data_IF_505154378044
#
_entry.id   IF_505154378044
#
_cell.length_a   1.000
_cell.length_b   1.000
_cell.length_c   1.000
_cell.angle_alpha   90.00
_cell.angle_beta   90.00
_cell.angle_gamma   90.00
#
_symmetry.space_group_name_H-M   'P 1'
#
loop_
_entity.id
_entity.type
_entity.pdbx_description
1 polymer ?
#
# COMPACT_ATOMS: atom_id res chain seq x y z
N UNK A 1 -21.47 18.11 5.10
CA UNK A 1 -22.73 17.38 5.35
C UNK A 1 -22.20 16.90 3.89
N UNK A 2 -21.80 17.92 2.40
CA UNK A 2 -21.09 16.84 1.48
C UNK A 2 -20.35 16.34 1.50
N UNK A 3 -19.33 16.45 2.25
CA UNK A 3 -18.01 16.00 2.53
C UNK A 3 -17.52 14.95 3.46
N UNK A 4 -18.79 14.57 3.64
CA UNK A 4 -19.41 13.18 4.48
C UNK A 4 -20.08 11.96 3.93
N UNK A 5 -21.10 12.89 2.76
CA UNK A 5 -21.60 11.96 1.92
C UNK A 5 -20.50 11.27 0.76
N UNK A 6 -19.59 12.30 0.68
CA UNK A 6 -18.11 12.02 -0.43
C UNK A 6 -17.74 10.77 0.13
N UNK A 7 -17.66 10.66 1.17
CA UNK A 7 -16.63 10.01 2.24
C UNK A 7 -17.42 8.44 2.34
N UNK A 8 -18.34 8.49 2.63
CA UNK A 8 -19.70 6.92 2.53
C UNK A 8 -19.94 6.94 1.32
N UNK A 9 -20.03 7.41 0.73
CA UNK A 9 -20.19 6.53 -1.38
C UNK A 9 -18.60 6.50 -1.79
N UNK A 10 -17.98 6.24 -0.88
CA UNK A 10 -16.37 6.36 -1.45
C UNK A 10 -15.44 7.33 -2.65
N UNK A 11 -16.06 8.43 -2.67
CA UNK A 11 -16.04 9.44 -3.06
C UNK A 11 -15.37 11.06 -2.38
N UNK A 12 -14.78 10.25 -1.54
CA UNK A 12 -14.02 11.37 -0.72
C UNK A 12 -12.53 11.91 -1.64
N UNK A 13 -11.96 12.65 -0.73
CA UNK A 13 -10.99 13.43 -1.27
C UNK A 13 -9.48 12.32 -1.83
N UNK A 14 -8.86 11.97 -2.64
CA UNK A 14 -7.65 11.43 -3.13
C UNK A 14 -6.48 11.44 -2.09
N UNK A 15 -6.29 10.53 -1.78
CA UNK A 15 -5.17 10.53 -0.51
C UNK A 15 -3.94 11.00 -1.96
N UNK A 16 -3.15 11.39 -2.05
CA UNK A 16 -2.07 12.18 -2.53
C UNK A 16 -0.65 11.43 -1.74
N UNK A 17 -0.38 10.24 -2.66
CA UNK A 17 0.37 8.82 -2.68
C UNK A 17 1.71 9.49 -2.70
N UNK A 18 1.72 10.22 -3.57
CA UNK A 18 2.97 11.23 -3.58
C UNK A 18 4.02 11.47 -2.57
N UNK A 19 2.84 12.16 -1.88
CA UNK A 19 3.03 13.05 -0.87
C UNK A 19 3.43 12.10 0.10
N UNK A 20 3.05 11.15 0.79
CA UNK A 20 3.03 10.23 1.74
C UNK A 20 4.64 9.81 1.50
N UNK A 21 4.72 9.29 0.41
CA UNK A 21 6.35 8.68 0.21
C UNK A 21 7.13 9.88 0.66
N UNK A 22 7.26 10.78 0.04
CA UNK A 22 8.14 11.92 0.37
C UNK A 22 8.12 12.60 1.78
N UNK A 23 6.87 12.24 2.63
CA UNK A 23 6.48 12.10 4.24
C UNK A 23 7.60 10.51 5.10
N UNK A 24 7.89 10.26 4.34
CA UNK A 24 8.07 8.61 4.59
C UNK A 24 7.81 7.54 4.42
N UNK A 25 6.95 7.49 4.28
CA UNK A 25 6.14 5.78 4.42
C UNK A 25 6.12 4.90 3.32
N UNK A 26 6.47 3.75 3.59
CA UNK A 26 6.78 2.51 3.22
C UNK A 26 6.11 1.78 2.30
N UNK A 27 6.79 1.46 1.24
CA UNK A 27 6.11 0.99 -0.26
C UNK A 27 6.22 -0.52 -0.24
N UNK A 28 4.97 -1.41 0.26
CA UNK A 28 5.32 -2.87 0.62
C UNK A 28 4.58 -3.66 -0.68
N UNK A 29 5.53 -3.95 -1.50
CA UNK A 29 5.04 -4.92 -2.43
C UNK A 29 4.44 -6.27 -2.29
N UNK A 30 3.32 -6.76 -2.49
CA UNK A 30 2.95 -8.28 -1.12
C UNK A 30 2.66 -9.16 -2.53
N UNK A 31 3.31 -8.90 -3.44
CA UNK A 31 3.37 -10.12 -4.87
C UNK A 31 4.29 -10.78 -4.14
N UNK A 32 4.56 -12.01 -5.71
CA UNK A 32 5.74 -12.96 -5.14
C UNK A 32 6.86 -12.10 -5.07
N UNK A 33 8.20 -13.16 -4.61
CA UNK A 33 9.75 -12.83 -5.34
C UNK A 33 9.79 -12.55 -6.23
N UNK A 34 9.46 -13.47 -7.43
CA UNK A 34 9.13 -13.60 -8.38
C UNK A 34 9.29 -12.35 -9.44
N UNK A 35 7.70 -11.98 -9.21
CA UNK A 35 7.30 -10.69 -9.89
C UNK A 35 8.11 -9.49 -9.47
N UNK A 36 8.25 -9.68 -8.35
CA UNK A 36 9.28 -8.50 -7.34
C UNK A 36 10.65 -8.06 -8.13
N UNK A 37 10.90 -8.99 -8.55
CA UNK A 37 12.72 -9.04 -9.23
C UNK A 37 12.65 -8.74 -10.95
N UNK A 38 10.98 -9.11 -11.14
CA UNK A 38 10.84 -8.36 -12.78
C UNK A 38 10.57 -7.43 -13.14
N UNK A 39 10.64 -6.40 -11.96
CA UNK A 39 10.02 -5.05 -12.01
C UNK A 39 9.57 -4.82 -10.35
N UNK A 40 9.50 -3.41 -10.10
CA UNK A 40 8.86 -3.02 -8.71
C UNK A 40 8.69 -1.53 -8.80
N UNK A 41 8.44 -1.11 -7.89
CA UNK A 41 8.29 0.69 -7.37
C UNK A 41 9.55 0.62 -6.83
N UNK A 42 10.09 1.83 -7.39
CA UNK A 42 11.43 2.23 -6.89
C UNK A 42 11.30 2.42 -5.32
N UNK A 43 12.03 1.62 -4.57
CA UNK A 43 12.02 2.06 -2.99
C UNK A 43 11.33 1.26 -2.37
N UNK A 44 10.61 0.37 -3.13
CA UNK A 44 9.55 -0.65 -2.50
C UNK A 44 10.31 -1.87 -1.88
N UNK A 45 9.89 -2.62 -0.48
CA UNK A 45 10.56 -3.78 0.15
C UNK A 45 9.31 -4.56 -0.59
N UNK A 46 9.61 -5.79 -0.55
CA UNK A 46 9.23 -6.96 -0.79
C UNK A 46 8.40 -7.88 0.18
N UNK A 47 7.09 -8.35 0.69
CA UNK A 47 7.18 -8.95 1.55
C UNK A 47 5.76 -9.85 1.41
N UNK A 48 5.84 -10.96 0.56
CA UNK A 48 4.34 -11.16 -0.03
C UNK A 48 3.65 -11.63 1.04
N UNK A 49 2.29 -11.59 0.47
CA UNK A 49 0.75 -11.94 1.21
C UNK A 49 1.25 -12.58 2.52
N UNK A 50 1.56 -13.97 1.48
CA UNK A 50 1.12 -15.42 1.92
C UNK A 50 2.18 -15.15 3.62
N UNK A 51 3.13 -14.59 3.57
CA UNK A 51 4.19 -14.29 5.17
C UNK A 51 4.10 -12.58 5.49
N UNK A 52 3.12 -12.21 4.98
CA UNK A 52 3.40 -10.86 5.80
C UNK A 52 2.64 -10.89 7.42
N UNK A 53 2.01 -11.54 7.49
CA UNK A 53 1.39 -12.02 9.27
C UNK A 53 2.38 -11.98 10.18
N UNK A 54 3.86 -13.09 9.33
CA UNK A 54 4.91 -13.12 9.68
C UNK A 54 6.04 -12.50 9.90
N UNK A 55 5.84 -11.52 9.37
CA UNK A 55 6.98 -10.43 8.86
C UNK A 55 6.29 -9.13 9.46
N UNK A 56 5.82 -8.97 10.26
CA UNK A 56 4.96 -7.66 10.78
C UNK A 56 6.11 -6.70 11.36
N UNK A 57 7.55 -7.52 11.92
CA UNK A 57 8.52 -6.73 12.75
C UNK A 57 9.47 -5.82 11.73
N UNK A 58 9.08 -6.14 10.48
CA UNK A 58 10.08 -5.66 9.09
C UNK A 58 9.50 -3.89 9.17
N UNK A 59 7.80 -3.98 9.55
CA UNK A 59 7.14 -3.05 9.35
C UNK A 59 6.61 -2.30 11.20
N UNK A 60 7.63 -0.85 10.91
CA UNK A 60 7.19 0.10 11.94
C UNK A 60 5.75 0.61 11.94
N UNK A 61 5.18 0.81 13.02
CA UNK A 61 3.78 1.51 13.24
C UNK A 61 3.48 2.54 13.10
N UNK A 62 4.63 3.61 13.71
CA UNK A 62 4.16 4.91 13.46
C UNK A 62 4.83 5.17 11.85
N UNK A 63 5.22 4.73 10.66
CA UNK A 63 5.35 4.74 9.47
C UNK A 63 4.03 4.39 8.65
N UNK A 64 3.27 5.18 7.99
CA UNK A 64 2.81 5.13 7.13
C UNK A 64 2.76 4.04 6.00
N UNK A 65 2.01 2.96 5.79
CA UNK A 65 2.03 2.06 4.92
C UNK A 65 1.52 2.07 3.74
N UNK A 66 2.15 1.70 2.02
CA UNK A 66 1.06 1.79 1.17
C UNK A 66 1.52 0.81 0.36
N UNK A 67 0.22 -0.67 0.32
CA UNK A 67 0.74 -1.55 -0.53
C UNK A 67 0.46 -1.79 -1.82
N UNK A 68 0.84 -2.99 -2.86
CA UNK A 68 0.92 -3.08 -4.10
C UNK A 68 1.29 -4.06 -4.36
N UNK A 69 0.57 -4.66 -5.40
CA UNK A 69 0.59 -6.44 -6.48
C UNK A 69 0.19 -6.03 -7.74
N UNK A 70 -0.36 -6.77 -8.60
CA UNK A 70 -0.28 -6.66 -9.72
C UNK A 70 -1.34 -6.05 -10.21
N UNK A 71 -2.22 -5.94 -9.47
CA UNK A 71 -3.72 -5.15 -9.98
C UNK A 71 -4.44 -5.09 -8.50
N UNK A 72 -4.26 -4.38 -7.46
CA UNK A 72 -4.72 -4.33 -6.59
C UNK A 72 -5.66 -5.10 -5.34
N UNK A 73 -5.69 -6.83 -5.82
CA UNK A 73 -6.44 -7.26 -5.33
C UNK A 73 -5.78 -7.93 -3.55
N UNK A 74 -4.68 -8.09 -4.15
CA UNK A 74 -3.68 -8.84 -2.79
C UNK A 74 -3.64 -7.73 -2.10
N UNK A 75 -2.89 -6.26 -2.49
CA UNK A 75 -2.61 -5.35 -1.79
C UNK A 75 -3.59 -4.98 -1.07
N UNK A 76 -5.33 -4.76 -1.74
CA UNK A 76 -6.41 -4.58 -0.58
C UNK A 76 -6.31 -5.61 0.32
N UNK A 77 -6.10 -6.89 0.18
CA UNK A 77 -6.09 -8.29 1.68
C UNK A 77 -5.13 -7.59 2.32
N UNK A 78 -4.00 -7.21 1.88
CA UNK A 78 -2.88 -6.93 2.84
C UNK A 78 -2.85 -5.66 3.62
N UNK A 79 -3.69 -4.56 2.72
CA UNK A 79 -4.05 -3.28 3.70
C UNK A 79 -5.17 -3.84 4.87
N UNK A 80 -6.09 -4.62 4.60
CA UNK A 80 -6.77 -5.21 5.33
C UNK A 80 -6.26 -5.65 6.69
N UNK A 81 -5.11 -6.53 6.07
CA UNK A 81 -4.39 -7.14 7.44
C UNK A 81 -3.41 -6.54 8.46
N UNK A 82 -3.10 -5.47 7.64
CA UNK A 82 -2.14 -4.56 8.55
C UNK A 82 -2.99 -3.60 9.31
N UNK A 83 -3.99 -3.09 8.81
CA UNK A 83 -5.12 -2.28 9.74
C UNK A 83 -5.28 -2.92 10.66
N UNK A 84 -5.82 -4.08 10.47
CA UNK A 84 -6.40 -5.14 11.86
C UNK A 84 -5.31 -4.98 12.96
N UNK A 85 -4.01 -4.91 12.60
CA UNK A 85 -2.41 -5.21 13.60
C UNK A 85 -2.40 -3.64 13.90
N UNK A 86 -2.83 -2.83 13.57
CA UNK A 86 -2.85 -1.42 14.05
C UNK A 86 -1.62 -0.37 13.43
N UNK A 87 -1.65 -0.76 11.77
CA UNK A 87 -0.94 0.18 10.98
C UNK A 87 -1.78 1.07 10.55
N UNK A 88 -1.53 2.56 10.07
CA UNK A 88 -1.68 3.13 8.50
C UNK A 88 -1.53 2.88 7.67
N UNK A 89 -2.59 2.25 6.82
CA UNK A 89 -1.83 1.67 5.16
C UNK A 89 -3.40 2.26 4.22
N UNK A 90 -2.81 2.27 3.50
CA UNK A 90 -3.36 2.66 1.73
C UNK A 90 -3.04 2.28 1.21
N UNK A 91 -3.65 1.29 0.13
CA UNK A 91 -3.80 0.35 -0.92
C UNK A 91 -3.42 1.19 -2.03
N UNK A 92 -2.14 1.37 -2.47
CA UNK A 92 -1.68 1.88 -3.48
C UNK A 92 -2.08 1.17 -5.01
N UNK A 93 -2.78 -0.77 -5.03
CA UNK A 93 -3.00 -0.62 -6.07
C UNK A 93 -2.75 -1.65 -7.13
N UNK A 94 -2.44 -1.42 -8.66
CA UNK A 94 -1.25 -1.92 -9.69
C UNK A 94 -0.20 -0.91 -9.10
N UNK A 95 1.50 -2.18 -9.19
CA UNK A 95 2.16 -1.52 -8.67
C UNK A 95 2.94 -0.56 -10.16
N UNK A 96 2.33 -0.90 -11.16
CA UNK A 96 2.68 -0.12 -12.72
C UNK A 96 2.31 1.65 -12.32
N UNK A 97 0.52 1.24 -12.01
CA UNK A 97 -0.10 2.45 -11.94
C UNK A 97 0.23 3.53 -10.63
N UNK A 98 0.56 2.89 -9.54
CA UNK A 98 1.41 3.40 -8.49
C UNK A 98 2.65 3.79 -8.94
N UNK A 99 3.32 3.18 -9.28
CA UNK A 99 4.88 3.78 -9.76
C UNK A 99 4.69 4.89 -10.89
N UNK A 100 3.33 5.19 -11.94
CA UNK A 100 3.10 6.61 -12.44
C UNK A 100 3.05 7.26 -11.47
N UNK A 101 1.48 7.07 -10.59
CA UNK A 101 1.35 8.12 -10.15
C UNK A 101 2.90 9.07 -8.80
N UNK A 102 3.91 7.96 -8.68
CA UNK A 102 5.24 8.40 -7.85
C UNK A 102 6.14 9.13 -8.55
N UNK A 103 5.89 9.25 -10.14
CA UNK A 103 6.88 10.30 -11.08
C UNK A 103 6.85 11.67 -10.36
#
# INVERSE_FOLDING_TARGET
>A
MIQAIKNMLGMGPSVDLKQLVKDGAIIVDVRTKGEYTGGHVKGAINIPLQVLGNNLGKLKKEKTIITCCASGMRSGSAKSLLKSKGYTVHNGGGWMSLQNKLR
#
